data_IF_552007401382
#
_entry.id   IF_552007401382
#
_cell.length_a   1.000
_cell.length_b   1.000
_cell.length_c   1.000
_cell.angle_alpha   90.00
_cell.angle_beta   90.00
_cell.angle_gamma   90.00
#
_symmetry.space_group_name_H-M   'P 1'
#
loop_
_entity.id
_entity.type
_entity.pdbx_description
1 polymer ?
#
# COMPACT_ATOMS: atom_id res chain seq x y z
N UNK A 1 5.19 -18.23 3.13
CA UNK A 1 4.54 -18.58 3.91
C UNK A 1 3.78 -16.63 4.32
N UNK A 2 2.62 -17.17 4.58
CA UNK A 2 1.67 -15.88 4.21
C UNK A 2 1.90 -14.91 5.39
N UNK A 3 2.54 -13.75 5.34
CA UNK A 3 2.90 -12.61 6.25
C UNK A 3 1.44 -12.25 7.02
N UNK A 4 2.18 -12.58 8.15
CA UNK A 4 1.17 -12.37 9.75
C UNK A 4 -0.27 -10.57 9.20
N UNK A 5 0.81 -9.89 8.50
CA UNK A 5 -0.15 -8.67 8.12
C UNK A 5 -0.72 -8.06 6.91
N UNK A 6 -0.50 -9.64 6.35
CA UNK A 6 -0.55 -9.01 4.74
C UNK A 6 0.21 -7.91 4.25
N UNK A 7 1.87 -8.17 4.70
CA UNK A 7 2.93 -7.27 4.38
C UNK A 7 2.70 -7.12 2.37
N UNK A 8 3.22 -6.11 1.76
CA UNK A 8 3.59 -6.59 0.78
C UNK A 8 5.10 -7.00 0.67
N UNK A 9 4.98 -8.06 -0.96
CA UNK A 9 6.69 -7.82 -1.12
C UNK A 9 6.88 -9.30 -1.62
N UNK A 10 7.86 -10.11 -1.69
CA UNK A 10 8.37 -11.44 -2.45
C UNK A 10 7.45 -12.67 -1.38
N UNK A 11 6.80 -12.34 -0.32
CA UNK A 11 6.28 -13.67 0.39
C UNK A 11 5.07 -13.01 0.81
N UNK A 12 4.27 -11.99 0.04
CA UNK A 12 3.34 -11.75 0.47
C UNK A 12 2.05 -12.22 -0.19
N UNK A 13 0.77 -12.73 0.86
CA UNK A 13 -0.50 -13.87 0.79
C UNK A 13 -0.55 -13.66 -0.52
N UNK A 14 -0.64 -12.83 -1.33
CA UNK A 14 -1.14 -12.49 -3.06
C UNK A 14 0.03 -13.20 -3.72
N UNK A 15 0.37 -13.46 -4.04
CA UNK A 15 2.08 -13.73 -4.91
C UNK A 15 1.67 -15.43 -5.01
N UNK A 16 0.62 -16.24 -4.40
CA UNK A 16 0.29 -17.28 -5.04
C UNK A 16 -0.45 -17.48 -6.09
N UNK A 17 0.55 -18.37 -6.98
CA UNK A 17 -0.05 -19.07 -8.53
C UNK A 17 -1.56 -19.12 -8.49
N UNK A 18 -2.46 -19.50 -7.63
CA UNK A 18 -3.69 -19.51 -7.16
C UNK A 18 -4.36 -18.60 -6.69
N UNK A 19 -3.60 -17.76 -5.82
CA UNK A 19 -4.12 -16.58 -4.83
C UNK A 19 -4.49 -15.38 -5.79
N UNK A 20 -6.08 -14.73 -5.03
CA UNK A 20 -6.45 -13.50 -5.76
C UNK A 20 -5.72 -12.44 -5.36
N UNK A 21 -5.38 -11.75 -6.74
CA UNK A 21 -4.86 -10.44 -6.48
C UNK A 21 -4.94 -9.73 -5.73
N UNK A 22 -3.95 -8.88 -5.44
CA UNK A 22 -4.44 -7.69 -3.93
C UNK A 22 -5.36 -6.28 -4.88
N UNK A 23 -6.40 -6.25 -4.28
CA UNK A 23 -7.61 -5.00 -5.01
C UNK A 23 -7.47 -4.17 -3.80
N UNK A 24 -8.85 -3.50 -4.19
CA UNK A 24 -9.03 -1.60 -3.07
C UNK A 24 -8.45 -1.90 -1.55
N UNK A 25 -8.94 -3.32 -1.06
CA UNK A 25 -9.08 -2.65 0.08
C UNK A 25 -7.55 -3.12 0.97
N UNK A 26 -6.94 -4.17 0.20
CA UNK A 26 -5.52 -4.50 0.19
C UNK A 26 -4.62 -2.90 0.49
N UNK A 27 -5.22 -2.74 -1.41
CA UNK A 27 -4.34 -1.67 -1.66
C UNK A 27 -4.24 -0.42 -0.32
N UNK A 28 -5.46 -0.37 0.19
CA UNK A 28 -5.89 0.57 1.49
C UNK A 28 -5.48 0.84 2.92
N UNK A 29 -5.26 -0.92 3.09
CA UNK A 29 -4.09 -1.12 4.31
C UNK A 29 -3.03 -0.70 3.92
N UNK A 30 -1.96 -1.01 3.05
CA UNK A 30 -1.20 -1.01 2.66
C UNK A 30 -0.63 0.65 2.60
N UNK A 31 -1.63 1.76 2.05
CA UNK A 31 -1.50 2.92 1.94
C UNK A 31 -1.82 3.37 3.41
N UNK A 32 -2.30 2.66 4.11
CA UNK A 32 -2.87 3.40 5.83
C UNK A 32 -1.53 3.54 6.53
N UNK A 33 -0.56 1.72 5.92
CA UNK A 33 0.51 1.30 7.23
C UNK A 33 1.75 1.62 6.37
N UNK A 34 1.79 2.50 5.39
CA UNK A 34 3.21 2.68 4.33
C UNK A 34 4.31 3.14 5.32
N UNK A 35 4.62 3.82 5.81
CA UNK A 35 5.46 4.29 6.45
C UNK A 35 6.16 3.38 7.58
N UNK A 36 4.82 2.76 8.08
CA UNK A 36 5.53 1.36 9.38
C UNK A 36 6.30 0.11 8.01
N UNK A 37 5.89 -0.21 6.79
CA UNK A 37 5.89 -0.95 5.94
C UNK A 37 7.34 -0.73 4.88
N UNK A 38 7.39 1.20 4.96
CA UNK A 38 8.52 0.75 4.59
C UNK A 38 9.92 1.41 5.35
N UNK A 39 9.83 1.03 6.70
CA UNK A 39 10.48 1.30 7.76
C UNK A 39 11.23 -0.43 7.74
N UNK A 40 10.11 -1.20 7.84
CA UNK A 40 10.50 -2.79 7.94
C UNK A 40 11.19 -3.32 6.12
N UNK A 41 11.14 -2.46 5.18
CA UNK A 41 11.65 -2.64 3.98
C UNK A 41 13.16 -2.61 4.05
N UNK A 42 13.52 -1.83 5.21
CA UNK A 42 14.64 -1.19 5.26
C UNK A 42 16.10 -2.46 5.44
N UNK A 43 15.47 -2.95 6.56
CA UNK A 43 15.42 -4.51 7.74
C UNK A 43 15.61 -5.99 6.48
N UNK A 44 14.39 -5.54 5.78
CA UNK A 44 14.32 -6.60 5.53
C UNK A 44 13.42 -6.53 3.63
N UNK A 45 14.11 -7.20 2.91
CA UNK A 45 14.26 -7.36 1.66
C UNK A 45 13.10 -8.01 0.98
N UNK A 46 12.89 -8.87 1.78
CA UNK A 46 11.59 -9.33 1.86
C UNK A 46 10.54 -8.37 1.26
N UNK A 47 9.81 -7.58 2.17
CA UNK A 47 8.83 -6.96 2.04
C UNK A 47 9.24 -5.72 1.27
N UNK A 48 8.25 -5.77 0.48
CA UNK A 48 7.93 -4.46 -0.01
C UNK A 48 6.78 -3.37 -0.09
N UNK A 49 7.16 -2.08 -0.34
CA UNK A 49 6.13 -1.21 -0.09
C UNK A 49 4.89 -1.58 -0.72
N UNK A 50 5.29 -1.81 -2.05
CA UNK A 50 3.86 -2.28 -3.24
C UNK A 50 3.87 -3.64 -3.38
N UNK A 51 2.88 -3.81 -3.50
CA UNK A 51 2.55 -5.28 -4.04
C UNK A 51 2.68 -5.90 -5.72
N UNK A 52 3.43 -7.06 -5.74
CA UNK A 52 3.89 -7.03 -7.07
C UNK A 52 2.11 -7.98 -7.66
N UNK A 53 1.57 -8.75 -7.18
CA UNK A 53 0.53 -9.36 -7.53
C UNK A 53 -0.83 -8.67 -7.10
N UNK A 54 -1.16 -7.40 -7.91
CA UNK A 54 -1.63 -6.39 -7.61
C UNK A 54 -2.82 -6.44 -8.94
N UNK A 55 -3.82 -5.95 -8.56
CA UNK A 55 -5.11 -5.51 -9.99
C UNK A 55 -5.30 -4.46 -10.56
N UNK A 56 -4.04 -3.63 -10.31
CA UNK A 56 -3.70 -2.52 -11.00
C UNK A 56 -4.85 -1.27 -10.63
N UNK A 57 -5.37 -0.71 -11.56
CA UNK A 57 -6.15 0.38 -11.12
C UNK A 57 -7.03 0.84 -9.32
N UNK A 58 -8.15 -0.09 -8.80
CA UNK A 58 -8.55 -0.49 -7.54
C UNK A 58 -7.07 -0.62 -6.40
N UNK A 59 -6.31 -1.33 -6.87
CA UNK A 59 -5.19 -1.44 -5.49
C UNK A 59 -4.30 -0.08 -5.86
N UNK A 60 -4.34 0.34 -6.57
CA UNK A 60 -3.69 1.71 -6.66
C UNK A 60 -4.71 3.14 -6.22
N UNK A 61 -5.77 3.04 -6.20
CA UNK A 61 -6.58 3.94 -5.69
C UNK A 61 -6.99 3.69 -4.14
N UNK A 62 -6.76 2.71 -3.82
CA UNK A 62 -7.20 1.86 -2.21
C UNK A 62 -5.85 2.51 -1.86
N UNK A 63 -4.70 2.37 -2.28
CA UNK A 63 -3.41 2.94 -1.84
C UNK A 63 -3.15 4.32 -1.26
N UNK A 64 -3.79 5.14 -2.47
CA UNK A 64 -3.73 6.89 -2.46
C UNK A 64 -4.46 7.46 -1.21
N UNK A 65 -6.39 6.09 -1.53
CA UNK A 65 -7.10 6.59 0.19
C UNK A 65 -6.34 6.34 1.40
N UNK A 66 -5.55 5.37 1.72
CA UNK A 66 -5.32 4.97 2.59
C UNK A 66 -4.03 5.55 3.03
N UNK A 67 -2.99 6.80 2.15
CA UNK A 67 -2.25 7.45 2.30
C UNK A 67 -2.78 8.68 2.95
N UNK A 68 -3.50 8.90 1.94
CA UNK A 68 -4.55 10.29 2.10
C UNK A 68 -5.31 10.34 3.67
N UNK A 69 -5.65 9.15 4.34
CA UNK A 69 -6.48 8.31 5.34
C UNK A 69 -5.51 8.89 6.82
N UNK A 70 -4.11 8.03 6.52
CA UNK A 70 -3.41 8.54 7.49
C UNK A 70 -2.46 9.80 7.44
N UNK A 71 -2.32 10.45 5.75
CA UNK A 71 -1.55 11.88 6.38
C UNK A 71 -2.17 12.57 6.10
N UNK A 72 -3.76 13.02 5.38
CA UNK A 72 -4.10 13.63 5.10
C UNK A 72 -4.30 15.24 6.16
N UNK A 73 -4.68 13.98 7.53
CA UNK A 73 -4.84 14.83 8.97
C UNK A 73 -3.58 15.55 9.69
N UNK A 74 -2.52 15.26 8.84
CA UNK A 74 -1.10 15.54 9.78
C UNK A 74 -0.30 16.54 8.48
N UNK A 75 -0.42 16.01 7.05
CA UNK A 75 -0.09 17.09 5.96
C UNK A 75 -1.04 17.71 5.79
N UNK A 76 -1.13 19.15 5.45
CA UNK A 76 -1.81 20.23 4.72
C UNK A 76 -1.74 19.99 3.18
N UNK A 77 -2.25 19.01 2.31
CA UNK A 77 -1.98 18.89 1.04
C UNK A 77 -2.67 20.28 0.02
N UNK A 78 -1.90 21.36 0.57
CA UNK A 78 -2.49 22.49 -0.50
C UNK A 78 -2.62 21.92 -1.70
N UNK A 79 -3.34 21.69 -2.69
CA UNK A 79 -3.51 22.22 -4.24
C UNK A 79 -3.84 23.39 -4.35
N UNK A 80 -2.68 23.92 -4.54
CA UNK A 80 -2.69 25.20 -4.82
C UNK A 80 -3.53 25.71 -5.52
N UNK A 81 -4.54 26.95 -4.84
CA UNK A 81 -5.16 27.52 -5.26
C UNK A 81 -5.18 28.84 -6.18
N UNK A 82 -4.32 28.12 -7.55
CA UNK A 82 -4.84 28.97 -8.59
C UNK A 82 -6.26 30.02 -9.11
N UNK A 83 -6.09 30.54 -8.39
CA UNK A 83 -7.12 31.91 -8.70
C UNK A 83 -6.78 32.76 -10.15
N UNK A 84 -7.98 31.78 -11.01
CA UNK A 84 -7.71 32.44 -12.17
C UNK A 84 -8.55 34.04 -11.68
#
# INVERSE_FOLDING_TARGET
MSNSLSMPGIESKYKSTEGQSASFLSGLWHGLLLPLFFLISLFNDKVSIYETNNNGSWYHFGLIVGIYGFAGNTINITFGTTVF
#
